data_IF_282346757670
#
_entry.id   IF_282346757670
#
_cell.length_a   1.000
_cell.length_b   1.000
_cell.length_c   1.000
_cell.angle_alpha   90.00
_cell.angle_beta   90.00
_cell.angle_gamma   90.00
#
_symmetry.space_group_name_H-M   'P 1'
#
loop_
_entity.id
_entity.type
_entity.pdbx_description
1 polymer ?
#
# COMPACT_ATOMS: atom_id res chain seq x y z
N UNK A 1 -13.72 -26.97 12.93
CA UNK A 1 -12.94 -26.72 12.87
C UNK A 1 -12.87 -25.04 13.22
N UNK A 2 -12.05 -24.79 14.13
CA UNK A 2 -11.91 -23.45 15.00
C UNK A 2 -10.92 -22.86 14.21
N UNK A 3 -11.46 -21.70 13.48
CA UNK A 3 -9.70 -20.65 13.39
C UNK A 3 -9.34 -20.32 15.00
N UNK A 4 -7.81 -20.27 14.64
CA UNK A 4 -7.43 -19.45 15.52
C UNK A 4 -6.66 -17.99 14.64
N UNK A 5 -6.88 -16.63 15.64
CA UNK A 5 -6.06 -16.31 14.83
C UNK A 5 -4.63 -15.36 15.29
N UNK A 6 -3.67 -15.07 14.55
CA UNK A 6 -2.35 -14.88 15.09
C UNK A 6 -2.25 -13.65 15.16
N UNK A 7 -1.60 -13.70 16.36
CA UNK A 7 -1.25 -12.07 16.16
C UNK A 7 0.34 -11.80 16.34
N UNK A 8 0.83 -11.60 15.23
CA UNK A 8 2.47 -11.31 14.83
C UNK A 8 2.46 -9.97 14.85
N UNK A 9 3.41 -8.99 15.68
CA UNK A 9 3.70 -8.01 15.67
C UNK A 9 4.86 -7.78 14.00
N UNK A 10 4.44 -7.30 12.64
CA UNK A 10 5.63 -7.28 12.03
C UNK A 10 6.23 -6.07 11.94
N UNK A 11 7.46 -6.24 12.31
CA UNK A 11 8.16 -4.61 12.06
C UNK A 11 8.32 -4.82 10.51
N UNK A 12 8.65 -2.96 10.26
CA UNK A 12 8.79 -2.48 8.72
C UNK A 12 7.63 -2.00 8.03
N UNK A 13 7.96 -1.74 6.76
CA UNK A 13 6.73 -1.07 5.86
C UNK A 13 5.66 -1.78 5.46
N UNK A 14 4.47 -1.41 5.45
CA UNK A 14 3.49 -2.26 4.67
C UNK A 14 3.52 -2.45 2.84
N UNK A 15 3.96 -3.75 2.54
CA UNK A 15 4.47 -3.65 1.42
C UNK A 15 3.22 -3.25 0.54
N UNK A 16 2.70 -2.01 0.27
CA UNK A 16 1.67 -2.16 -0.70
C UNK A 16 1.71 -2.27 -2.37
N UNK A 17 0.72 -2.33 -3.14
CA UNK A 17 0.44 -3.11 -4.50
C UNK A 17 -0.72 -1.73 -5.12
N UNK A 18 -0.91 -1.30 -6.18
CA UNK A 18 -1.33 -0.33 -6.64
C UNK A 18 -2.05 -0.46 -7.76
N UNK A 19 -3.61 -0.47 -8.28
CA UNK A 19 -4.43 -0.48 -9.25
C UNK A 19 -4.84 0.67 -9.60
N UNK A 20 -4.69 1.16 -11.17
CA UNK A 20 -4.93 2.12 -11.80
C UNK A 20 -4.40 3.64 -10.90
N UNK A 21 -4.51 4.51 -11.46
CA UNK A 21 -4.07 5.93 -10.78
C UNK A 21 -2.65 6.16 -11.15
N UNK A 22 -2.32 6.30 -13.03
CA UNK A 22 -1.48 6.69 -13.41
C UNK A 22 -0.58 7.62 -13.52
N UNK A 23 -0.14 8.09 -13.91
CA UNK A 23 0.66 9.57 -13.92
C UNK A 23 0.12 11.16 -14.01
N UNK A 24 -1.01 11.07 -14.99
CA UNK A 24 -1.98 12.36 -15.02
C UNK A 24 -2.97 12.43 -14.00
N UNK A 25 -3.50 10.60 -13.10
CA UNK A 25 -4.43 10.22 -12.32
C UNK A 25 -4.18 11.43 -11.30
N UNK A 26 -4.90 12.44 -10.86
CA UNK A 26 -5.30 12.99 -9.56
C UNK A 26 -5.41 12.05 -8.28
N UNK A 27 -6.09 10.98 -8.47
CA UNK A 27 -6.55 10.36 -7.28
C UNK A 27 -5.19 9.43 -7.18
N UNK A 28 -4.95 9.04 -7.87
CA UNK A 28 -3.35 8.12 -7.91
C UNK A 28 -2.33 8.85 -7.47
N UNK A 29 -1.62 10.34 -7.73
CA UNK A 29 -0.92 11.13 -7.20
C UNK A 29 -1.03 10.88 -5.71
N UNK A 30 -2.17 11.58 -5.55
CA UNK A 30 -2.75 11.37 -3.93
C UNK A 30 -2.44 10.14 -3.10
N UNK A 31 -2.57 9.44 -3.83
CA UNK A 31 -2.70 7.87 -2.77
C UNK A 31 -1.23 7.55 -2.98
N UNK A 32 -0.62 7.71 -3.37
CA UNK A 32 1.21 7.89 -3.54
C UNK A 32 2.01 8.70 -2.75
N UNK A 33 1.44 9.52 -2.69
CA UNK A 33 1.56 10.58 -1.36
C UNK A 33 1.56 9.86 0.05
N UNK A 34 0.21 10.16 -0.12
CA UNK A 34 -0.12 9.81 1.33
C UNK A 34 0.46 8.43 1.95
N UNK A 35 0.28 7.19 0.95
CA UNK A 35 1.10 6.53 1.44
C UNK A 35 3.06 6.80 1.77
N UNK A 36 3.54 7.38 1.33
CA UNK A 36 4.59 7.60 1.49
C UNK A 36 4.94 9.16 3.30
N UNK A 37 3.60 9.69 3.41
CA UNK A 37 3.19 10.65 4.34
C UNK A 37 4.10 9.96 5.92
N UNK A 38 3.52 8.76 5.89
CA UNK A 38 4.13 8.74 7.41
C UNK A 38 5.24 7.51 7.62
N UNK A 39 5.93 7.17 6.28
CA UNK A 39 7.14 6.22 6.22
C UNK A 39 5.97 4.72 6.91
N UNK A 40 4.89 4.80 6.33
CA UNK A 40 4.35 3.01 6.84
C UNK A 40 4.00 2.34 5.22
N UNK A 41 4.69 2.50 4.45
CA UNK A 41 4.26 2.03 3.15
C UNK A 41 5.12 2.03 2.71
N UNK A 42 5.33 1.01 1.94
CA UNK A 42 6.42 0.76 0.60
C UNK A 42 5.47 0.09 -0.97
N UNK A 43 5.72 0.93 -1.77
CA UNK A 43 4.58 0.79 -2.52
C UNK A 43 5.81 0.16 -4.06
N UNK A 44 5.34 -1.53 -3.51
CA UNK A 44 6.41 -2.40 -4.51
C UNK A 44 5.88 -3.39 -5.86
N UNK A 45 4.47 -2.80 -6.14
CA UNK A 45 4.30 -3.01 -7.45
C UNK A 45 3.03 -2.20 -7.95
N UNK A 46 2.60 -2.41 -9.24
CA UNK A 46 1.55 -1.53 -9.76
C UNK A 46 1.19 -2.05 -11.21
N UNK A 47 -0.22 -1.59 -11.42
CA UNK A 47 -0.59 -1.82 -12.35
C UNK A 47 -1.48 -0.68 -12.59
N UNK A 48 -0.51 0.41 -13.25
CA UNK A 48 -1.10 1.92 -13.41
C UNK A 48 -1.59 2.44 -14.94
N UNK A 49 -2.74 3.21 -15.29
CA UNK A 49 -3.01 3.56 -16.49
C UNK A 49 -3.56 5.20 -16.50
#
# INVERSE_FOLDING_TARGET
MAIEGRSETRSGRIRLGMVGGGNDAFIGGVHRIASRIDDKYELVAGALS
#
